data_IF_486333038800
#
_entry.id   IF_486333038800
#
_cell.length_a   1.000
_cell.length_b   1.000
_cell.length_c   1.000
_cell.angle_alpha   90.00
_cell.angle_beta   90.00
_cell.angle_gamma   90.00
#
_symmetry.space_group_name_H-M   'P 1'
#
loop_
_entity.id
_entity.type
_entity.pdbx_description
1 polymer ?
#
# COMPACT_ATOMS: atom_id res chain seq x y z
N UNK A 1 1.51 54.59 22.93
CA UNK A 1 0.39 53.50 23.03
C UNK A 1 0.45 52.49 22.25
N UNK A 2 0.76 51.26 22.25
CA UNK A 2 1.15 50.26 21.89
C UNK A 2 -0.09 49.48 21.17
N UNK A 3 -0.12 49.51 19.96
CA UNK A 3 -1.53 49.00 19.15
C UNK A 3 -0.82 47.15 19.50
N UNK A 4 -1.92 46.45 20.11
CA UNK A 4 -1.79 45.14 20.49
C UNK A 4 -2.39 44.13 19.39
N UNK A 5 -2.02 43.73 18.38
CA UNK A 5 -2.59 42.74 17.10
C UNK A 5 -2.77 41.67 18.18
N UNK A 6 -3.93 40.97 18.20
CA UNK A 6 -4.33 39.52 18.98
C UNK A 6 -5.03 39.05 17.74
N UNK A 7 -4.47 38.22 16.66
CA UNK A 7 -4.41 37.82 16.04
C UNK A 7 -5.59 36.18 16.69
N UNK A 8 -6.63 36.15 16.57
CA UNK A 8 -7.07 35.43 16.91
C UNK A 8 -7.25 33.94 16.33
N UNK A 9 -7.21 32.62 16.42
CA UNK A 9 -7.80 31.34 15.97
C UNK A 9 -9.96 31.51 15.69
N UNK A 10 -9.68 32.10 14.43
CA UNK A 10 -11.34 31.81 14.05
C UNK A 10 -11.92 29.79 14.16
N UNK A 11 -10.85 29.17 14.09
CA UNK A 11 -11.58 27.67 13.70
C UNK A 11 -12.39 27.42 15.19
N UNK A 12 -13.37 27.36 14.88
CA UNK A 12 -14.58 27.18 15.95
C UNK A 12 -14.79 25.47 15.69
N UNK A 13 -13.76 24.76 15.07
CA UNK A 13 -14.30 23.07 14.75
C UNK A 13 -14.80 22.36 15.76
N UNK A 14 -14.59 22.51 16.81
CA UNK A 14 -15.12 21.27 18.52
C UNK A 14 -14.65 19.29 18.16
N UNK A 15 -14.74 18.96 16.33
CA UNK A 15 -14.60 17.64 16.46
C UNK A 15 -12.78 16.90 16.24
N UNK A 16 -12.28 18.32 16.10
CA UNK A 16 -10.66 17.95 16.39
C UNK A 16 -9.97 18.38 18.12
N UNK A 17 -9.40 17.24 18.97
CA UNK A 17 -9.17 16.93 19.84
C UNK A 17 -7.68 18.08 19.94
N UNK A 18 -6.92 17.81 18.58
CA UNK A 18 -5.42 18.78 19.17
C UNK A 18 -5.36 19.63 17.74
N UNK A 19 -5.99 20.93 18.37
CA UNK A 19 -5.84 22.06 17.57
C UNK A 19 -4.25 23.02 17.40
N UNK A 20 -4.14 23.81 17.04
CA UNK A 20 -3.03 24.59 17.10
C UNK A 20 -1.87 23.95 17.04
N UNK A 21 -1.34 22.60 16.16
CA UNK A 21 0.44 22.28 15.63
C UNK A 21 0.44 23.54 15.00
N UNK A 22 1.92 23.58 14.85
CA UNK A 22 2.68 24.46 14.17
C UNK A 22 3.39 23.47 13.49
N UNK A 23 3.59 24.31 11.58
CA UNK A 23 4.58 24.31 11.17
C UNK A 23 5.78 24.76 10.74
N UNK A 24 6.98 24.36 10.79
CA UNK A 24 8.19 25.27 9.94
C UNK A 24 7.64 26.32 8.58
N UNK A 25 7.83 27.66 8.35
CA UNK A 25 7.73 27.82 7.47
C UNK A 25 8.31 27.56 6.14
N UNK A 26 9.76 26.94 5.80
CA UNK A 26 9.93 26.19 4.93
C UNK A 26 9.08 25.44 4.77
N UNK A 27 8.73 24.65 5.49
CA UNK A 27 7.94 22.76 5.13
C UNK A 27 6.69 23.41 4.50
N UNK A 28 5.95 24.39 4.74
CA UNK A 28 4.55 25.05 4.89
C UNK A 28 4.65 25.79 3.69
N UNK A 29 5.96 26.28 2.50
CA UNK A 29 6.13 26.63 1.07
C UNK A 29 5.95 25.60 0.41
N UNK A 30 7.34 24.37 1.23
CA UNK A 30 7.52 23.59 0.18
C UNK A 30 5.89 22.59 0.14
N UNK A 31 5.08 22.42 0.97
CA UNK A 31 3.71 21.84 0.47
C UNK A 31 2.87 22.41 -0.10
N UNK A 32 2.53 24.09 -0.30
CA UNK A 32 2.07 24.74 -0.81
C UNK A 32 2.68 24.53 -2.41
N UNK A 33 3.79 24.32 -2.71
CA UNK A 33 4.43 24.46 -3.70
C UNK A 33 3.61 23.20 -4.33
N UNK A 34 4.17 22.17 -3.52
CA UNK A 34 3.76 20.61 -4.25
C UNK A 34 2.01 20.28 -4.24
N UNK A 35 1.47 21.24 -3.72
CA UNK A 35 -0.04 20.76 -3.61
C UNK A 35 -1.03 21.32 -4.33
N UNK A 36 -1.75 20.64 -4.73
CA UNK A 36 -2.84 20.88 -6.19
C UNK A 36 -3.64 21.91 -5.52
N UNK A 37 -3.62 23.12 -6.73
CA UNK A 37 -4.68 24.16 -6.40
C UNK A 37 -6.26 24.00 -5.84
N UNK A 38 -6.23 22.94 -5.86
CA UNK A 38 -8.03 22.26 -5.35
C UNK A 38 -7.82 22.11 -3.91
N UNK A 39 -6.46 21.78 -3.63
CA UNK A 39 -7.07 20.97 -1.92
C UNK A 39 -6.61 21.68 -0.89
N UNK A 40 -6.82 21.51 0.57
CA UNK A 40 -7.19 22.35 1.51
C UNK A 40 -5.30 22.13 2.29
N UNK A 41 -4.80 23.04 2.88
CA UNK A 41 -3.39 22.65 3.34
C UNK A 41 -3.75 21.58 4.27
N UNK A 42 -4.97 22.05 4.98
CA UNK A 42 -5.18 21.25 6.23
C UNK A 42 -5.76 19.82 5.68
N UNK A 43 -6.33 19.75 4.41
CA UNK A 43 -6.98 18.16 3.74
C UNK A 43 -5.73 17.01 3.42
N UNK A 44 -4.51 18.21 2.81
CA UNK A 44 -3.41 17.41 2.53
C UNK A 44 -2.76 17.10 3.43
N UNK A 45 -2.66 17.95 4.73
CA UNK A 45 -1.95 17.36 5.93
C UNK A 45 -2.48 15.76 6.35
N UNK A 46 -3.99 15.81 6.29
CA UNK A 46 -4.74 14.48 6.85
C UNK A 46 -4.67 13.69 6.22
N UNK A 47 -4.02 13.85 4.82
CA UNK A 47 -3.86 12.69 4.12
C UNK A 47 -2.79 12.12 4.10
N UNK A 48 -1.52 12.72 4.08
CA UNK A 48 -0.46 12.27 4.55
C UNK A 48 -0.24 11.56 5.54
N UNK A 49 -1.29 12.59 6.97
CA UNK A 49 -0.86 11.53 8.00
C UNK A 49 -1.58 10.06 8.31
N UNK A 50 -2.44 10.15 7.51
CA UNK A 50 -3.53 8.98 7.10
C UNK A 50 -2.45 7.88 6.55
N UNK A 51 -1.87 8.07 5.40
CA UNK A 51 -0.75 7.26 4.84
C UNK A 51 0.14 6.80 5.34
N UNK A 52 1.04 7.77 6.16
CA UNK A 52 1.62 7.12 7.40
C UNK A 52 1.59 6.08 8.43
N UNK A 53 -0.25 6.18 8.58
CA UNK A 53 -0.46 5.42 9.74
C UNK A 53 -0.80 4.43 8.89
N UNK A 54 -1.43 4.27 8.25
CA UNK A 54 -1.67 3.10 6.47
C UNK A 54 -0.38 2.28 6.58
N UNK A 55 0.61 2.75 6.57
CA UNK A 55 2.06 2.41 6.28
C UNK A 55 2.74 2.23 7.58
N UNK A 56 2.98 2.32 8.12
CA UNK A 56 2.88 1.66 9.84
C UNK A 56 2.38 0.62 10.56
N UNK A 57 0.91 0.88 10.43
CA UNK A 57 -0.21 -0.65 10.03
C UNK A 57 0.61 -1.58 9.52
N UNK A 58 0.41 -1.43 8.01
CA UNK A 58 0.97 -2.68 7.19
C UNK A 58 2.60 -3.15 7.37
N UNK A 59 3.59 -2.32 8.31
CA UNK A 59 5.26 -2.72 8.20
C UNK A 59 4.91 -3.47 9.54
N UNK A 60 3.62 -3.48 10.68
CA UNK A 60 3.59 -3.94 11.57
C UNK A 60 3.34 -5.38 11.43
N UNK A 61 1.98 -5.37 10.40
CA UNK A 61 1.45 -6.86 10.31
C UNK A 61 2.25 -7.57 9.61
N UNK A 62 3.48 -6.64 8.64
CA UNK A 62 4.58 -7.63 8.03
C UNK A 62 5.72 -8.42 8.88
N UNK A 63 5.76 -8.00 9.89
CA UNK A 63 6.79 -7.92 10.95
C UNK A 63 5.81 -9.04 12.06
N UNK A 64 4.51 -9.23 11.98
CA UNK A 64 3.77 -10.37 12.79
C UNK A 64 3.69 -11.20 12.01
N UNK A 65 3.88 -11.52 11.19
CA UNK A 65 3.51 -12.90 10.16
C UNK A 65 4.91 -13.40 9.87
N UNK A 66 6.40 -12.84 10.49
CA UNK A 66 7.68 -13.54 10.75
C UNK A 66 7.21 -14.49 11.89
N UNK A 67 6.68 -14.42 12.79
CA UNK A 67 6.79 -15.15 14.45
C UNK A 67 5.70 -16.43 14.21
N UNK A 68 5.01 -16.68 12.92
CA UNK A 68 4.01 -17.75 13.74
C UNK A 68 4.36 -18.56 12.17
N UNK A 69 5.01 -19.18 11.86
CA UNK A 69 5.38 -19.99 10.77
C UNK A 69 5.81 -21.51 11.42
N UNK A 70 6.10 -21.63 12.48
CA UNK A 70 6.49 -22.91 13.08
C UNK A 70 5.51 -23.82 14.36
N UNK A 71 4.11 -23.17 14.06
CA UNK A 71 2.95 -23.59 14.85
C UNK A 71 1.34 -24.04 13.83
N UNK A 72 1.66 -24.60 12.78
CA UNK A 72 0.50 -24.98 11.79
C UNK A 72 0.99 -26.53 10.90
N UNK A 73 1.70 -27.38 11.91
CA UNK A 73 1.44 -28.65 11.16
C UNK A 73 0.24 -28.91 11.49
N UNK A 74 -0.79 -29.85 10.71
CA UNK A 74 -1.86 -30.36 11.08
C UNK A 74 -3.27 -29.80 10.95
N UNK A 75 -3.91 -30.32 10.26
CA UNK A 75 -5.75 -30.75 10.82
C UNK A 75 -6.63 -29.89 9.85
N UNK A 76 -6.61 -30.27 8.72
CA UNK A 76 -7.77 -30.43 7.93
C UNK A 76 -8.87 -29.72 8.58
N UNK A 77 -9.90 -28.89 7.23
CA UNK A 77 -11.55 -28.94 7.21
C UNK A 77 -12.33 -27.35 7.70
N UNK A 78 -12.12 -26.48 6.74
CA UNK A 78 -13.67 -26.13 6.34
C UNK A 78 -13.57 -25.40 5.18
N UNK A 79 -14.44 -25.97 4.35
CA UNK A 79 -15.02 -25.31 2.77
C UNK A 79 -16.41 -24.33 2.91
N UNK A 80 -15.71 -23.38 2.81
CA UNK A 80 -16.66 -22.61 1.46
C UNK A 80 -16.53 -21.29 1.72
N UNK A 81 -16.69 -20.23 0.68
CA UNK A 81 -16.48 -19.06 0.06
C UNK A 81 -15.64 -18.23 -0.55
N UNK A 82 -15.16 -19.02 -1.91
CA UNK A 82 -13.61 -18.26 -2.25
C UNK A 82 -13.85 -18.71 -3.99
N UNK A 83 -15.00 -17.92 -4.66
CA UNK A 83 -15.22 -18.07 -6.01
C UNK A 83 -15.25 -16.95 -6.20
N UNK A 84 -15.11 -15.43 -5.70
CA UNK A 84 -15.10 -14.04 -6.49
C UNK A 84 -13.82 -13.42 -6.52
N UNK A 85 -12.96 -13.61 -5.54
CA UNK A 85 -11.98 -13.31 -4.92
C UNK A 85 -10.85 -13.62 -5.73
N UNK A 86 -10.51 -15.04 -6.12
CA UNK A 86 -9.84 -15.58 -6.68
C UNK A 86 -9.34 -15.37 -8.12
N UNK A 87 -10.70 -14.92 -9.13
CA UNK A 87 -10.39 -14.78 -10.10
C UNK A 87 -9.96 -13.46 -10.86
N UNK A 88 -9.79 -12.37 -9.29
CA UNK A 88 -9.44 -10.84 -9.93
C UNK A 88 -7.90 -10.91 -9.50
N UNK A 89 -7.95 -11.64 -8.18
CA UNK A 89 -6.05 -11.51 -7.94
C UNK A 89 -5.55 -12.19 -8.98
N UNK A 90 -6.02 -13.54 -9.79
CA UNK A 90 -5.36 -13.99 -10.75
C UNK A 90 -5.15 -13.46 -12.29
N UNK A 91 -6.32 -12.55 -12.53
CA UNK A 91 -6.38 -11.72 -13.47
C UNK A 91 -5.32 -10.52 -13.51
N UNK A 92 -4.83 -9.94 -12.29
CA UNK A 92 -4.07 -8.74 -12.48
C UNK A 92 -2.89 -9.62 -12.10
N UNK A 93 -2.75 -10.72 -11.46
CA UNK A 93 -0.98 -11.14 -11.48
C UNK A 93 -0.72 -11.39 -13.06
N UNK A 94 -1.79 -12.14 -13.73
CA UNK A 94 -1.43 -12.34 -15.30
C UNK A 94 -0.93 -11.01 -16.15
N UNK A 95 -2.15 -9.52 -15.71
CA UNK A 95 -1.47 -8.89 -16.17
C UNK A 95 -0.02 -7.92 -15.83
N UNK A 96 0.48 -7.94 -14.29
CA UNK A 96 1.35 -7.69 -13.66
C UNK A 96 2.68 -8.51 -14.32
N UNK A 97 2.79 -9.63 -14.86
CA UNK A 97 3.41 -10.54 -15.48
C UNK A 97 3.94 -10.34 -16.95
N UNK A 98 2.73 -9.95 -17.72
CA UNK A 98 2.93 -9.41 -19.04
C UNK A 98 3.81 -8.06 -18.99
N UNK A 99 3.09 -7.24 -17.91
CA UNK A 99 3.93 -5.50 -18.07
C UNK A 99 5.70 -5.80 -17.52
N UNK A 100 5.85 -6.76 -16.58
CA UNK A 100 7.22 -7.31 -16.20
C UNK A 100 8.20 -7.71 -17.17
N UNK A 101 7.64 -8.59 -18.24
CA UNK A 101 7.78 -9.00 -19.55
C UNK A 101 8.22 -8.24 -20.40
N UNK A 102 7.23 -7.33 -20.94
CA UNK A 102 7.39 -6.03 -21.97
C UNK A 102 8.32 -4.98 -21.35
N UNK A 103 8.29 -4.74 -19.95
CA UNK A 103 9.29 -4.22 -19.70
C UNK A 103 11.03 -4.70 -19.76
N UNK A 104 10.94 -5.77 -20.24
CA UNK A 104 12.61 -6.64 -20.50
C UNK A 104 13.26 -7.75 -19.54
N UNK A 105 12.12 -7.73 -18.56
CA UNK A 105 12.51 -8.63 -17.31
C UNK A 105 12.33 -9.88 -17.53
N UNK A 106 13.75 -10.67 -17.25
CA UNK A 106 13.87 -12.08 -17.49
C UNK A 106 12.91 -12.56 -16.80
N UNK A 107 12.42 -14.00 -17.26
CA UNK A 107 11.42 -14.99 -16.52
C UNK A 107 11.42 -15.44 -14.91
N UNK A 108 13.04 -15.38 -15.17
CA UNK A 108 13.30 -16.06 -13.68
C UNK A 108 13.01 -14.58 -12.74
N UNK A 109 13.29 -13.97 -12.88
CA UNK A 109 13.47 -12.26 -12.40
C UNK A 109 12.02 -11.72 -11.65
N UNK A 110 11.09 -12.41 -12.49
CA UNK A 110 9.26 -12.21 -12.68
C UNK A 110 9.45 -13.61 -11.45
N UNK A 111 9.40 -14.42 -12.14
CA UNK A 111 9.31 -15.86 -11.30
C UNK A 111 9.80 -15.38 -9.49
N UNK A 112 11.02 -15.60 -9.70
CA UNK A 112 11.76 -14.88 -7.96
C UNK A 112 10.61 -13.56 -7.35
N UNK A 113 10.74 -12.58 -7.92
CA UNK A 113 9.81 -11.52 -7.42
C UNK A 113 8.71 -12.41 -6.96
N UNK A 114 7.64 -13.09 -7.72
CA UNK A 114 5.95 -13.20 -7.38
C UNK A 114 6.62 -14.17 -5.99
N UNK A 115 7.82 -14.87 -6.15
CA UNK A 115 7.98 -15.80 -4.92
C UNK A 115 7.91 -14.74 -3.76
N UNK A 116 8.87 -14.10 -3.94
CA UNK A 116 9.35 -13.11 -2.85
C UNK A 116 8.48 -12.05 -1.90
N UNK A 117 7.37 -11.89 -2.80
CA UNK A 117 5.70 -11.19 -2.02
C UNK A 117 4.57 -12.23 -2.08
N UNK A 118 5.23 -14.11 -2.07
CA UNK A 118 4.57 -14.90 -1.54
C UNK A 118 3.18 -15.12 -2.08
N UNK A 119 3.11 -14.76 -3.48
CA UNK A 119 1.79 -15.21 -4.43
C UNK A 119 2.51 -16.49 -4.98
N UNK A 120 1.26 -17.22 -4.89
CA UNK A 120 1.19 -18.52 -5.65
C UNK A 120 0.81 -18.56 -6.80
N UNK A 121 1.45 -19.83 -7.49
CA UNK A 121 0.75 -19.86 -9.01
C UNK A 121 -1.00 -19.98 -9.58
N UNK A 122 -1.05 -20.06 -10.54
CA UNK A 122 -2.71 -20.74 -10.58
C UNK A 122 -3.23 -21.91 -10.66
N UNK A 123 -1.77 -22.63 -9.94
CA UNK A 123 -1.97 -24.38 -9.65
C UNK A 123 -1.74 -24.54 -8.13
N UNK A 124 -1.41 -23.32 -7.21
CA UNK A 124 -1.05 -23.07 -5.82
C UNK A 124 0.66 -23.73 -5.77
N UNK A 125 0.97 -23.61 -6.51
CA UNK A 125 2.42 -23.70 -6.82
C UNK A 125 3.42 -22.99 -6.43
N UNK A 126 4.75 -22.36 -6.11
CA UNK A 126 5.98 -21.50 -6.16
C UNK A 126 5.97 -21.42 -8.18
N UNK A 127 6.03 -20.14 -8.58
CA UNK A 127 6.52 -19.32 -9.55
C UNK A 127 7.63 -19.78 -9.83
N UNK A 128 7.98 -20.45 -11.22
CA UNK A 128 8.99 -21.65 -11.95
C UNK A 128 8.88 -20.42 -13.32
N UNK A 129 10.39 -20.23 -13.85
CA UNK A 129 10.14 -19.92 -14.67
C UNK A 129 9.67 -20.35 -16.31
N UNK A 130 9.05 -21.46 -16.15
CA UNK A 130 8.12 -22.37 -16.96
C UNK A 130 6.88 -22.06 -16.85
N UNK A 131 6.38 -21.45 -15.63
CA UNK A 131 5.09 -21.05 -15.59
C UNK A 131 4.92 -19.35 -15.31
N UNK A 132 5.96 -18.93 -15.35
CA UNK A 132 5.81 -17.43 -16.23
C UNK A 132 5.84 -17.64 -17.88
N UNK A 133 7.08 -18.67 -18.33
CA UNK A 133 6.88 -18.75 -20.06
C UNK A 133 5.63 -18.94 -20.53
N UNK A 134 5.28 -20.07 -19.57
CA UNK A 134 3.20 -19.97 -20.08
C UNK A 134 2.42 -18.93 -19.68
N UNK A 135 2.92 -18.29 -18.91
CA UNK A 135 1.54 -17.05 -18.91
C UNK A 135 2.16 -15.87 -20.12
N UNK A 136 3.11 -15.93 -19.99
CA UNK A 136 3.44 -14.51 -21.36
C UNK A 136 3.14 -15.69 -22.63
N UNK A 137 3.69 -16.39 -23.27
CA UNK A 137 3.79 -17.36 -24.40
C UNK A 137 2.58 -17.75 -24.97
N UNK A 138 1.33 -17.86 -23.99
CA UNK A 138 0.24 -18.55 -24.19
C UNK A 138 0.03 -19.84 -24.47
N UNK A 139 1.08 -20.64 -23.94
CA UNK A 139 1.08 -22.03 -24.26
C UNK A 139 0.65 -22.81 -22.87
#
# INVERSE_FOLDING_TARGET
>A
MDKFFIVINTNTNKKSSKKNIRFEHELIMEIEAVKSKGISFSEWVKQACHEKVTQEKNNREMCAHSKNLDLLGVGIGDKTQVDTHAAEANYTIVTQVKLWHSQGMFHQQIADRLNNIGCLNLEGKKWSRVAVRRLVSGE
#
